data_IF_898104257550
#
_entry.id   IF_898104257550
#
_cell.length_a   1.000
_cell.length_b   1.000
_cell.length_c   1.000
_cell.angle_alpha   90.00
_cell.angle_beta   90.00
_cell.angle_gamma   90.00
#
_symmetry.space_group_name_H-M   'P 1'
#
loop_
_entity.id
_entity.type
_entity.pdbx_description
1 polymer ?
#
# COMPACT_ATOMS: atom_id res chain seq x y z
N UNK A 1 16.01 21.77 -11.12
CA UNK A 1 15.26 21.65 -10.05
C UNK A 1 14.39 20.74 -10.05
N UNK A 2 14.69 20.26 -8.59
CA UNK A 2 13.78 18.93 -8.31
C UNK A 2 12.35 18.80 -8.51
N UNK A 3 11.68 18.15 -9.26
CA UNK A 3 10.43 17.65 -9.45
C UNK A 3 9.63 17.61 -7.96
N UNK A 4 8.94 18.46 -8.00
CA UNK A 4 7.76 18.94 -6.71
C UNK A 4 7.15 17.63 -6.51
N UNK A 5 7.41 16.47 -5.46
CA UNK A 5 6.06 15.83 -4.78
C UNK A 5 4.79 16.11 -4.90
N UNK A 6 4.25 14.80 -5.12
CA UNK A 6 2.73 14.88 -5.45
C UNK A 6 1.59 15.61 -3.93
N UNK A 7 2.83 15.45 -2.76
CA UNK A 7 2.41 15.93 -1.31
C UNK A 7 2.43 17.69 -1.72
N UNK A 8 3.34 17.98 -2.20
CA UNK A 8 3.68 19.78 -2.40
C UNK A 8 2.51 20.14 -3.31
N UNK A 9 2.46 19.35 -3.93
CA UNK A 9 1.38 19.86 -5.34
C UNK A 9 0.41 19.79 -4.71
N UNK A 10 -0.51 18.69 -4.26
CA UNK A 10 -1.46 18.72 -3.70
C UNK A 10 -1.70 19.51 -2.38
N UNK A 11 -0.72 20.13 -1.45
CA UNK A 11 -0.70 20.97 -0.94
C UNK A 11 -0.93 22.45 -1.16
N UNK A 12 -0.51 22.67 -2.42
CA UNK A 12 -0.61 23.90 -3.15
C UNK A 12 -2.00 23.91 -3.74
N UNK A 13 -2.32 22.80 -4.23
CA UNK A 13 -4.06 23.32 -4.95
C UNK A 13 -5.02 23.09 -4.01
N UNK A 14 -4.65 22.28 -2.83
CA UNK A 14 -5.65 22.24 -2.06
C UNK A 14 -5.38 22.74 -0.54
N UNK A 15 -4.90 24.05 0.20
CA UNK A 15 -4.45 24.18 1.54
C UNK A 15 -5.07 23.67 2.55
N UNK A 16 -6.56 23.55 3.04
CA UNK A 16 -6.85 22.78 3.68
C UNK A 16 -5.99 21.27 3.86
N UNK A 17 -5.84 19.89 2.51
CA UNK A 17 -5.18 19.07 2.46
C UNK A 17 -3.76 19.27 2.86
N UNK A 18 -2.98 20.13 3.33
CA UNK A 18 -1.47 20.60 4.06
C UNK A 18 -1.81 20.77 5.60
N UNK A 19 -2.76 21.36 5.98
CA UNK A 19 -3.37 21.32 7.28
C UNK A 19 -3.37 19.79 7.97
N UNK A 20 -4.28 18.65 7.05
CA UNK A 20 -4.75 17.14 7.56
C UNK A 20 -3.41 16.80 7.53
N UNK A 21 -2.61 17.05 6.29
CA UNK A 21 -1.89 16.08 6.13
C UNK A 21 -0.19 16.44 6.94
N UNK A 22 -0.12 17.38 7.88
CA UNK A 22 0.74 18.01 9.20
C UNK A 22 0.19 17.28 10.03
N UNK A 23 -1.08 16.92 10.44
CA UNK A 23 -1.88 16.55 11.81
C UNK A 23 -1.66 14.74 11.54
N UNK A 24 -2.16 14.53 9.94
CA UNK A 24 -1.58 12.83 9.90
C UNK A 24 -0.46 12.68 10.04
N UNK A 25 0.98 13.44 9.66
CA UNK A 25 1.88 12.91 9.89
C UNK A 25 2.52 13.20 11.40
N UNK A 26 1.80 14.13 11.91
CA UNK A 26 2.29 14.45 13.84
C UNK A 26 1.77 12.72 14.35
N UNK A 27 0.62 12.75 13.75
CA UNK A 27 -0.37 11.52 15.08
C UNK A 27 0.42 10.17 14.82
N UNK A 28 0.99 10.04 13.68
CA UNK A 28 1.61 8.62 13.11
C UNK A 28 2.79 8.83 13.90
N UNK A 29 3.56 10.02 14.07
CA UNK A 29 4.90 9.55 14.78
C UNK A 29 4.68 9.62 16.08
N UNK A 30 3.91 10.32 16.65
CA UNK A 30 3.70 9.91 17.76
C UNK A 30 3.05 8.41 18.31
N UNK A 31 2.84 7.87 17.60
CA UNK A 31 2.13 6.42 17.49
C UNK A 31 3.34 5.70 17.31
N UNK A 32 4.67 6.40 16.99
CA UNK A 32 5.76 5.24 16.39
C UNK A 32 5.85 4.40 14.84
N UNK A 33 4.94 4.76 14.09
CA UNK A 33 4.67 4.35 13.05
C UNK A 33 5.61 4.80 11.98
N UNK A 34 6.49 3.74 10.86
CA UNK A 34 7.60 3.82 10.59
C UNK A 34 7.58 5.07 9.14
N UNK A 35 7.90 6.33 9.28
CA UNK A 35 8.01 7.56 8.41
C UNK A 35 7.91 7.40 6.79
N UNK A 36 8.56 6.06 6.44
CA UNK A 36 8.18 5.65 5.36
C UNK A 36 6.79 5.27 4.55
N UNK A 37 6.20 4.47 5.76
CA UNK A 37 4.71 3.89 6.00
C UNK A 37 4.18 5.62 5.64
N UNK A 38 4.42 6.05 6.26
CA UNK A 38 3.52 7.59 6.09
C UNK A 38 3.69 8.25 5.14
N UNK A 39 4.49 8.52 4.59
CA UNK A 39 5.40 9.37 3.36
C UNK A 39 4.28 8.67 2.13
N UNK A 40 4.08 6.95 2.40
CA UNK A 40 3.82 6.35 1.23
C UNK A 40 2.56 6.69 1.27
N UNK A 41 1.70 6.62 2.30
CA UNK A 41 0.22 6.38 2.58
C UNK A 41 -0.39 8.09 2.24
N UNK A 42 0.44 9.06 2.49
CA UNK A 42 0.59 10.18 2.09
C UNK A 42 0.35 10.68 0.59
N UNK A 43 1.52 10.47 0.05
CA UNK A 43 1.56 10.40 -1.56
C UNK A 43 0.17 9.71 -2.23
N UNK A 44 0.15 8.70 -1.94
CA UNK A 44 -1.01 8.38 -2.86
C UNK A 44 -2.48 8.78 -2.53
N UNK A 45 -2.71 9.32 -0.94
CA UNK A 45 -3.87 10.26 -0.86
C UNK A 45 -3.55 11.74 -1.91
N UNK A 46 -2.62 12.06 -1.43
CA UNK A 46 -2.19 13.04 -2.48
C UNK A 46 -2.51 13.60 -3.76
N UNK A 47 -2.16 12.14 -4.43
CA UNK A 47 -2.90 11.98 -5.97
C UNK A 47 -4.46 12.15 -5.70
N UNK A 48 -5.23 11.70 -5.39
CA UNK A 48 -6.75 11.32 -5.30
C UNK A 48 -6.62 12.79 -4.72
N UNK A 49 -6.34 13.98 -3.92
CA UNK A 49 -6.67 15.46 -3.77
C UNK A 49 -6.47 15.60 -5.23
N UNK A 50 -5.64 15.25 -5.82
CA UNK A 50 -5.06 16.34 -7.14
C UNK A 50 -6.03 15.50 -8.38
N UNK A 51 -6.62 14.43 -8.23
CA UNK A 51 -7.86 14.37 -8.85
C UNK A 51 -9.22 14.51 -8.67
N UNK A 52 -9.66 14.80 -7.67
CA UNK A 52 -10.49 15.62 -7.16
C UNK A 52 -10.56 17.07 -7.29
N UNK A 53 -9.41 17.49 -6.81
CA UNK A 53 -9.01 19.09 -6.42
C UNK A 53 -10.09 19.28 -5.20
N UNK A 54 -10.37 18.75 -4.46
CA UNK A 54 -10.88 19.02 -2.99
C UNK A 54 -10.31 18.30 -1.60
N UNK A 55 -10.42 18.51 -0.78
CA UNK A 55 -10.30 17.95 0.87
C UNK A 55 -10.59 16.73 0.88
N UNK A 56 -10.08 15.39 0.82
CA UNK A 56 -10.29 14.08 0.87
C UNK A 56 -12.05 13.69 2.26
N UNK A 57 -11.54 14.55 2.74
CA UNK A 57 -12.98 14.84 4.29
C UNK A 57 -14.13 14.84 3.55
N UNK A 58 -13.82 15.64 2.36
CA UNK A 58 -15.40 16.38 1.55
C UNK A 58 -16.12 15.14 0.73
N UNK A 59 -15.08 14.27 0.52
CA UNK A 59 -15.68 13.11 -0.79
C UNK A 59 -16.49 12.36 0.37
N UNK A 60 -17.32 11.54 -0.40
CA UNK A 60 -18.59 10.81 -0.09
C UNK A 60 -17.79 9.52 -0.47
N UNK A 61 -18.45 8.43 0.42
CA UNK A 61 -17.73 7.00 -0.06
C UNK A 61 -17.91 6.89 -1.23
N UNK A 62 -19.25 6.37 -2.20
CA UNK A 62 -19.13 6.16 -3.82
C UNK A 62 -18.10 6.82 -4.76
N UNK A 63 -17.71 8.64 -3.93
CA UNK A 63 -16.79 9.14 -4.94
C UNK A 63 -15.18 8.29 -4.45
N UNK A 64 -15.21 8.02 -3.45
CA UNK A 64 -13.96 7.66 -3.04
C UNK A 64 -13.81 5.55 -3.89
N UNK A 65 -14.96 5.11 -3.77
CA UNK A 65 -15.12 3.76 -4.79
C UNK A 65 -15.07 3.75 -5.95
N UNK A 66 -15.89 4.96 -6.43
CA UNK A 66 -15.66 4.88 -7.71
C UNK A 66 -14.38 5.75 -8.61
N UNK A 67 -13.29 5.95 -7.56
CA UNK A 67 -12.21 6.59 -7.84
C UNK A 67 -10.83 5.45 -7.80
N UNK A 68 -11.41 4.43 -6.88
CA UNK A 68 -10.28 3.45 -6.58
C UNK A 68 -10.73 2.50 -7.85
N UNK A 69 -11.83 2.47 -8.26
CA UNK A 69 -12.48 2.05 -9.49
C UNK A 69 -11.76 2.00 -10.60
N UNK A 70 -11.61 3.46 -11.07
CA UNK A 70 -11.31 3.89 -11.97
C UNK A 70 -9.29 3.68 -12.15
N UNK A 71 -8.75 4.31 -11.31
CA UNK A 71 -7.41 3.75 -11.04
C UNK A 71 -6.71 2.21 -11.03
N UNK A 72 -8.18 1.58 -10.80
CA UNK A 72 -7.36 -0.17 -10.70
C UNK A 72 -7.44 -0.70 -12.55
N UNK A 73 -8.77 0.02 -13.73
CA UNK A 73 -8.86 -0.45 -14.11
C UNK A 73 -7.97 0.23 -15.54
N UNK A 74 -7.74 1.89 -14.92
CA UNK A 74 -6.91 2.81 -16.55
C UNK A 74 -5.64 2.75 -15.68
N UNK A 75 -4.80 3.43 -14.55
CA UNK A 75 -3.68 3.28 -13.89
C UNK A 75 -3.29 1.99 -13.87
N UNK A 76 -3.50 0.87 -13.32
CA UNK A 76 -2.64 -0.17 -12.99
C UNK A 76 -2.12 -0.32 -12.28
N UNK A 77 -2.45 0.88 -11.12
CA UNK A 77 -1.10 0.78 -9.25
C UNK A 77 -1.15 -0.36 -9.37
N UNK A 78 0.86 -0.36 -8.98
CA UNK A 78 1.23 -1.47 -8.63
C UNK A 78 0.07 -1.84 -6.32
N UNK A 79 0.27 -3.07 -6.74
CA UNK A 79 -0.77 -4.15 -5.34
C UNK A 79 0.08 -3.01 -3.88
N UNK A 80 1.55 -2.49 -3.96
CA UNK A 80 1.41 -1.69 -2.93
C UNK A 80 0.97 -0.66 -2.88
N UNK A 81 1.18 0.22 -3.99
CA UNK A 81 0.30 1.56 -4.24
C UNK A 81 -0.43 1.28 -3.88
N UNK A 82 -2.13 0.31 -4.21
CA UNK A 82 -2.78 0.41 -3.99
C UNK A 82 -3.34 0.45 -3.06
N UNK A 83 -2.59 -0.72 -1.94
CA UNK A 83 -2.49 -1.08 -0.59
C UNK A 83 -2.24 0.56 0.19
N UNK A 84 -1.72 1.04 -0.13
CA UNK A 84 -1.01 2.06 0.53
C UNK A 84 -2.14 3.65 0.38
N UNK A 85 -2.79 3.21 -0.73
CA UNK A 85 -3.86 4.22 -0.71
C UNK A 85 -5.29 3.93 0.30
N UNK A 86 -5.77 2.25 0.11
CA UNK A 86 -6.83 1.77 0.96
C UNK A 86 -6.39 1.98 2.52
N UNK A 87 -5.18 2.05 2.46
CA UNK A 87 -5.02 1.74 4.05
C UNK A 87 -4.51 2.90 4.98
N UNK A 88 -4.30 4.12 3.86
CA UNK A 88 -4.35 5.30 4.32
C UNK A 88 -5.57 5.89 4.69
N UNK A 89 -5.97 6.16 3.57
CA UNK A 89 -7.66 6.22 3.75
C UNK A 89 -8.71 5.79 4.99
N UNK A 90 -8.36 4.62 5.13
CA UNK A 90 -8.58 3.87 6.15
C UNK A 90 -8.43 4.35 8.01
N UNK A 91 -7.44 4.91 7.77
CA UNK A 91 -6.35 4.92 8.77
C UNK A 91 -6.64 6.93 9.42
N UNK A 92 -6.78 7.44 8.01
CA UNK A 92 -7.11 8.64 7.89
C UNK A 92 -8.90 9.08 8.13
N UNK A 93 -9.56 8.50 7.69
CA UNK A 93 -10.94 8.35 8.08
C UNK A 93 -11.40 8.06 9.96
N UNK A 94 -10.76 7.07 10.47
CA UNK A 94 -10.74 6.87 11.77
C UNK A 94 -9.96 7.75 12.59
N UNK A 95 -9.13 8.95 12.03
CA UNK A 95 -8.85 9.74 12.84
C UNK A 95 -9.22 10.93 12.84
N UNK A 96 -10.40 11.33 12.17
CA UNK A 96 -11.51 12.49 11.97
C UNK A 96 -12.78 12.20 11.62
N UNK A 97 -12.98 10.98 12.86
CA UNK A 97 -14.20 10.73 13.13
C UNK A 97 -15.68 10.49 12.34
N UNK A 98 -15.44 10.42 11.10
CA UNK A 98 -16.11 9.73 9.86
C UNK A 98 -16.19 8.11 9.98
N UNK A 99 -15.88 7.78 11.36
CA UNK A 99 -15.26 6.45 11.23
C UNK A 99 -16.46 5.43 11.24
N UNK A 100 -17.68 5.19 11.53
CA UNK A 100 -18.61 4.60 11.97
C UNK A 100 -19.44 3.97 10.86
N UNK A 101 -19.70 4.94 9.51
CA UNK A 101 -19.99 4.70 8.38
C UNK A 101 -19.18 3.75 7.38
N UNK A 102 -17.55 4.44 7.13
CA UNK A 102 -16.40 3.28 6.70
C UNK A 102 -16.16 2.13 6.66
N UNK A 103 -16.35 2.02 7.92
CA UNK A 103 -15.86 0.40 8.60
C UNK A 103 -16.72 -0.52 8.09
N UNK A 104 -17.93 -0.11 8.23
CA UNK A 104 -19.22 -0.88 7.46
C UNK A 104 -19.36 -1.20 5.92
N UNK A 105 -18.66 0.24 4.90
CA UNK A 105 -19.14 -0.29 3.90
C UNK A 105 -18.30 -0.08 3.06
N UNK A 106 -16.71 0.23 3.38
CA UNK A 106 -15.22 -0.06 2.45
C UNK A 106 -15.06 -1.44 3.30
N UNK A 107 -16.05 -2.17 2.58
CA UNK A 107 -15.57 -4.06 2.95
C UNK A 107 -14.60 -4.15 1.21
N UNK A 108 -13.73 -3.35 0.88
CA UNK A 108 -13.10 -4.06 0.18
C UNK A 108 -12.50 -4.79 0.75
N UNK A 109 -12.88 -5.71 0.17
CA UNK A 109 -11.67 -7.31 0.92
C UNK A 109 -10.84 -7.07 -0.11
N UNK A 110 -9.98 -7.22 0.60
CA UNK A 110 -8.95 -7.35 -0.06
C UNK A 110 -8.92 -9.23 -0.15
N UNK A 111 -9.51 -9.81 -1.09
CA UNK A 111 -9.26 -11.58 -1.44
C UNK A 111 -7.61 -11.52 -1.86
N UNK A 112 -7.04 -11.59 -0.43
CA UNK A 112 -5.28 -11.78 -0.72
C UNK A 112 -5.67 -13.55 -1.36
N UNK A 113 -6.21 -13.05 -2.77
CA UNK A 113 -5.63 -15.12 -3.50
C UNK A 113 -5.07 -15.47 -2.71
N UNK A 114 -5.31 -16.55 -2.29
CA UNK A 114 -5.13 -17.96 -1.24
C UNK A 114 -4.11 -18.36 -2.48
N UNK A 115 -2.95 -17.59 -2.54
CA UNK A 115 -1.93 -18.30 -4.11
C UNK A 115 -1.02 -19.70 -2.73
N UNK A 116 -1.64 -20.69 -3.24
CA UNK A 116 -0.33 -21.71 -2.98
C UNK A 116 0.99 -21.50 -2.81
N UNK A 117 1.54 -21.91 -1.62
CA UNK A 117 3.22 -21.86 -1.73
C UNK A 117 3.80 -22.11 -3.01
N UNK A 118 3.59 -22.89 -3.88
CA UNK A 118 4.39 -22.90 -5.25
C UNK A 118 3.82 -21.90 -6.32
N UNK A 119 2.75 -21.33 -6.37
CA UNK A 119 2.01 -20.47 -7.00
C UNK A 119 3.02 -18.70 -6.54
N UNK A 120 3.37 -18.93 -5.17
CA UNK A 120 4.08 -17.41 -4.55
C UNK A 120 5.12 -17.73 -5.08
N UNK A 121 5.83 -18.79 -5.30
CA UNK A 121 7.20 -19.19 -5.77
C UNK A 121 7.90 -18.62 -6.93
N UNK A 122 6.35 -19.36 -7.86
CA UNK A 122 6.74 -19.53 -9.23
C UNK A 122 6.31 -17.60 -9.85
N UNK A 123 5.51 -17.34 -8.84
CA UNK A 123 5.63 -15.53 -9.31
C UNK A 123 6.66 -15.01 -8.88
N UNK A 124 7.40 -15.22 -7.82
CA UNK A 124 8.61 -14.82 -7.67
C UNK A 124 9.84 -15.24 -8.25
N UNK A 125 9.72 -16.29 -9.03
CA UNK A 125 11.08 -16.80 -9.84
C UNK A 125 10.65 -17.69 -10.67
N UNK A 126 9.80 -17.93 -11.36
CA UNK A 126 9.33 -18.35 -12.59
C UNK A 126 8.85 -19.55 -12.65
N UNK A 127 8.67 -20.43 -14.17
CA UNK A 127 8.24 -21.28 -13.88
C UNK A 127 9.08 -22.65 -13.38
N UNK A 128 10.23 -21.70 -14.16
CA UNK A 128 11.70 -22.26 -13.39
C UNK A 128 12.13 -22.53 -11.96
N UNK A 129 11.99 -23.97 -11.25
CA UNK A 129 12.13 -23.28 -9.33
C UNK A 129 13.61 -24.43 -9.59
N UNK A 130 14.86 -23.75 -10.08
CA UNK A 130 15.77 -24.11 -10.08
C UNK A 130 16.89 -23.17 -9.56
N UNK A 131 17.08 -22.87 -8.00
CA UNK A 131 17.92 -21.09 -7.60
C UNK A 131 19.34 -22.12 -7.47
N UNK A 132 20.15 -21.18 -7.89
CA UNK A 132 21.78 -21.61 -7.71
C UNK A 132 22.01 -21.27 -6.36
N UNK A 133 22.56 -22.17 -5.26
CA UNK A 133 23.30 -22.30 -4.55
C UNK A 133 24.88 -21.48 -4.41
N UNK A 134 24.53 -20.16 -3.66
CA UNK A 134 25.42 -19.40 -3.95
C UNK A 134 26.96 -20.19 -3.15
N UNK A 135 26.74 -20.67 -2.46
CA UNK A 135 27.86 -20.99 -1.49
C UNK A 135 28.86 -22.42 -2.36
N UNK A 136 28.00 -23.64 -3.46
CA UNK A 136 28.57 -24.10 -3.93
C UNK A 136 28.43 -24.51 -5.26
N UNK A 137 27.46 -23.19 -5.70
CA UNK A 137 26.72 -23.25 -7.35
C UNK A 137 26.32 -24.87 -7.80
N UNK A 138 25.77 -25.53 -6.79
CA UNK A 138 24.51 -26.62 -7.09
C UNK A 138 23.38 -26.28 -7.45
N UNK A 139 22.45 -26.99 -8.00
CA UNK A 139 21.17 -26.61 -8.48
C UNK A 139 20.25 -27.09 -6.97
N UNK A 140 19.34 -26.06 -6.90
CA UNK A 140 18.58 -25.99 -5.59
C UNK A 140 16.65 -26.47 -6.35
N UNK A 141 16.53 -27.66 -6.14
CA UNK A 141 14.80 -27.39 -6.60
C UNK A 141 14.23 -27.19 -5.04
N UNK A 142 13.20 -26.15 -5.47
CA UNK A 142 12.24 -25.55 -4.44
C UNK A 142 11.18 -27.12 -4.10
N UNK A 143 11.57 -27.39 -3.15
CA UNK A 143 10.76 -28.56 -2.74
C UNK A 143 9.56 -28.31 -1.99
N UNK A 144 8.25 -28.55 -2.30
CA UNK A 144 7.27 -28.35 -1.22
C UNK A 144 7.15 -28.79 -0.39
N UNK A 145 7.81 -29.38 0.32
CA UNK A 145 8.06 -29.94 1.98
C UNK A 145 9.71 -29.48 2.24
N UNK A 146 9.45 -27.80 2.58
CA UNK A 146 10.52 -27.66 3.31
C UNK A 146 10.37 -27.86 5.05
N UNK A 147 11.23 -28.95 5.82
CA UNK A 147 11.09 -29.35 7.08
C UNK A 147 11.64 -27.81 7.79
N UNK A 148 10.37 -27.66 8.65
CA UNK A 148 10.21 -26.34 9.69
C UNK A 148 11.42 -25.81 10.57
N UNK A 149 12.30 -26.93 10.35
CA UNK A 149 13.56 -26.48 10.95
C UNK A 149 14.73 -26.04 9.99
N UNK A 150 15.51 -25.00 10.26
CA UNK A 150 16.48 -23.94 9.93
C UNK A 150 17.47 -25.14 9.58
N UNK A 151 18.19 -25.16 8.32
CA UNK A 151 19.60 -26.01 8.42
C UNK A 151 20.32 -25.39 9.46
N UNK A 152 20.89 -26.36 10.26
CA UNK A 152 22.55 -26.11 10.77
C UNK A 152 23.04 -24.93 9.41
N UNK A 153 24.20 -24.02 10.57
CA UNK A 153 25.16 -23.37 9.37
C UNK A 153 26.19 -24.54 8.87
N UNK A 154 27.08 -24.60 8.24
CA UNK A 154 27.59 -25.49 7.61
C UNK A 154 29.04 -25.13 8.13
N UNK A 155 29.22 -26.23 8.66
CA UNK A 155 31.12 -26.17 9.55
C UNK A 155 31.93 -25.80 8.84
#
# INVERSE_FOLDING_TARGET
MSRESYLQQACKAVPEFKLISEQFLRKYTIAGKSESCTRNYLMQISKMVLYFKCSPLELSIDQIVAYLFEIQINEKPSRSSFKHLVYGLRAKFSMFKTVELLRKDLKVTFHKLKLSRAQVLEIKFGKRSCLSCKDCGGELALILSYPGKRAPPAS
#
